data_IF_318157054789
#
_entry.id   IF_318157054789
#
_cell.length_a   1.000
_cell.length_b   1.000
_cell.length_c   1.000
_cell.angle_alpha   90.00
_cell.angle_beta   90.00
_cell.angle_gamma   90.00
#
_symmetry.space_group_name_H-M   'P 1'
#
loop_
_entity.id
_entity.type
_entity.pdbx_description
1 polymer ?
#
# COMPACT_ATOMS: atom_id res chain seq x y z
N UNK A 1 9.73 14.57 -9.11
CA UNK A 1 10.91 15.48 -9.72
C UNK A 1 10.73 15.14 -10.97
N UNK A 2 10.51 15.74 -11.97
CA UNK A 2 11.04 15.52 -13.54
C UNK A 2 12.40 15.56 -13.64
N UNK A 3 13.48 16.35 -13.16
CA UNK A 3 14.75 16.31 -13.01
C UNK A 3 15.40 16.05 -11.96
N UNK A 4 15.40 14.86 -11.38
CA UNK A 4 15.81 14.35 -9.70
C UNK A 4 16.82 14.70 -9.93
N UNK A 5 17.70 14.65 -8.81
CA UNK A 5 19.12 14.43 -8.22
C UNK A 5 19.62 12.81 -8.31
N UNK A 6 20.75 12.47 -8.59
CA UNK A 6 21.04 11.24 -8.77
C UNK A 6 20.48 10.58 -7.53
N UNK A 7 20.83 11.02 -5.82
CA UNK A 7 20.15 10.48 -4.61
C UNK A 7 18.85 10.33 -4.98
N UNK A 8 17.87 11.23 -5.36
CA UNK A 8 16.22 10.86 -5.92
C UNK A 8 16.16 9.96 -6.69
N UNK A 9 17.24 9.68 -7.52
CA UNK A 9 16.46 8.46 -8.11
C UNK A 9 17.01 6.89 -7.62
N UNK A 10 18.00 6.98 -6.60
CA UNK A 10 18.24 5.96 -6.31
C UNK A 10 17.33 5.12 -5.16
N UNK A 11 17.34 6.04 -4.36
CA UNK A 11 16.15 6.03 -3.70
C UNK A 11 14.71 5.95 -4.01
N UNK A 12 14.53 6.57 -5.15
CA UNK A 12 13.16 6.07 -5.87
C UNK A 12 13.22 4.70 -6.58
N UNK A 13 14.26 4.14 -6.84
CA UNK A 13 14.46 2.69 -7.13
C UNK A 13 14.26 1.87 -5.55
N UNK A 14 15.25 2.34 -4.94
CA UNK A 14 15.36 1.27 -3.41
C UNK A 14 13.87 0.91 -3.02
N UNK A 15 13.25 2.44 -3.03
CA UNK A 15 11.79 2.12 -2.56
C UNK A 15 10.71 1.33 -3.24
N UNK A 16 10.82 1.61 -4.33
CA UNK A 16 10.15 0.86 -5.43
C UNK A 16 10.56 -0.64 -5.53
N UNK A 17 11.57 -0.86 -5.12
CA UNK A 17 12.28 -2.19 -5.26
C UNK A 17 11.70 -2.92 -4.35
N UNK A 18 11.85 -2.65 -3.06
CA UNK A 18 11.66 -3.14 -1.57
C UNK A 18 10.00 -2.99 -1.26
N UNK A 19 9.19 -1.74 -1.79
CA UNK A 19 7.68 -1.94 -1.50
C UNK A 19 7.07 -3.19 -2.50
N UNK A 20 7.34 -3.01 -3.66
CA UNK A 20 7.29 -4.51 -5.38
C UNK A 20 7.36 -5.76 -4.77
N UNK A 21 8.78 -6.35 -4.06
CA UNK A 21 8.93 -7.29 -2.95
C UNK A 21 8.07 -7.35 -2.12
N UNK A 22 8.15 -6.78 -1.52
CA UNK A 22 6.13 -6.61 -0.55
C UNK A 22 5.18 -6.83 -0.99
N UNK A 23 5.13 -6.92 -1.78
CA UNK A 23 3.58 -7.35 -2.88
C UNK A 23 3.03 -5.61 -3.06
N UNK A 24 3.29 -4.54 -3.04
CA UNK A 24 2.56 -3.45 -3.32
C UNK A 24 2.93 -3.19 -5.05
N UNK A 25 2.08 -2.52 -5.73
CA UNK A 25 1.60 -2.02 -6.63
C UNK A 25 2.26 -0.38 -7.01
N UNK A 26 3.12 -0.53 -8.01
CA UNK A 26 4.05 1.00 -7.82
C UNK A 26 2.90 1.75 -9.36
N UNK A 27 2.38 2.99 -8.27
CA UNK A 27 1.34 3.94 -9.31
C UNK A 27 2.15 4.66 -9.97
N UNK A 28 2.39 5.27 -10.69
CA UNK A 28 2.89 6.62 -10.91
C UNK A 28 2.77 7.27 -12.82
N UNK A 29 2.85 8.64 -13.03
CA UNK A 29 2.40 9.42 -14.00
C UNK A 29 3.64 9.04 -15.35
N UNK A 30 4.03 8.38 -15.39
CA UNK A 30 5.22 8.08 -16.85
C UNK A 30 5.81 9.12 -16.63
N UNK A 31 6.20 10.43 -16.00
CA UNK A 31 7.06 11.54 -16.22
C UNK A 31 8.38 11.53 -16.10
N UNK A 32 9.22 11.86 -17.14
CA UNK A 32 10.57 12.16 -17.31
C UNK A 32 11.30 12.19 -15.19
N UNK A 33 12.15 11.48 -15.22
CA UNK A 33 12.95 11.42 -13.61
C UNK A 33 12.18 10.64 -12.68
N UNK A 34 11.49 10.71 -11.37
CA UNK A 34 11.54 10.20 -10.27
C UNK A 34 10.46 9.00 -11.11
N UNK A 35 9.63 9.27 -11.28
CA UNK A 35 8.28 8.54 -12.39
C UNK A 35 8.99 7.53 -12.90
N UNK A 36 10.39 7.34 -14.22
CA UNK A 36 10.49 6.34 -14.79
C UNK A 36 11.66 5.37 -13.71
N UNK A 37 12.27 6.20 -12.94
CA UNK A 37 13.30 5.37 -11.98
C UNK A 37 11.87 4.20 -11.23
N UNK A 38 11.26 4.85 -10.73
CA UNK A 38 10.20 4.16 -10.28
C UNK A 38 9.55 2.72 -11.09
N UNK A 39 9.05 3.40 -11.51
CA UNK A 39 8.60 2.28 -12.90
C UNK A 39 9.50 1.20 -13.35
N UNK A 40 10.98 1.66 -13.72
CA UNK A 40 11.34 0.54 -14.37
C UNK A 40 12.18 -0.10 -12.55
N UNK A 41 12.51 0.03 -11.70
CA UNK A 41 12.63 -0.60 -10.49
C UNK A 41 11.93 -1.90 -10.37
N UNK A 42 10.29 -1.23 -10.06
CA UNK A 42 9.36 -2.03 -9.88
C UNK A 42 9.43 -3.39 -11.11
N UNK A 43 9.09 -3.32 -12.14
CA UNK A 43 9.56 -3.94 -13.14
C UNK A 43 10.64 -4.75 -12.93
N UNK A 44 11.86 -4.00 -13.02
CA UNK A 44 13.32 -5.27 -12.32
C UNK A 44 13.17 -6.12 -11.62
N UNK A 45 12.11 -5.77 -10.51
CA UNK A 45 12.15 -6.03 -9.38
C UNK A 45 11.19 -8.01 -9.29
N UNK A 46 10.56 -7.93 -10.75
CA UNK A 46 9.35 -8.84 -11.28
C UNK A 46 7.86 -8.57 -10.97
N UNK A 47 8.03 -7.32 -10.30
CA UNK A 47 7.03 -6.62 -9.96
C UNK A 47 5.55 -6.12 -11.29
N UNK A 48 4.71 -5.81 -10.73
CA UNK A 48 3.85 -4.98 -11.46
C UNK A 48 3.71 -3.59 -11.34
N UNK A 49 3.42 -2.78 -12.01
CA UNK A 49 3.40 -1.39 -12.08
C UNK A 49 2.29 -0.79 -13.25
N UNK A 50 1.70 0.23 -12.38
CA UNK A 50 0.72 0.98 -12.75
C UNK A 50 0.72 2.63 -13.85
N UNK A 51 0.85 2.78 -14.89
CA UNK A 51 1.39 4.01 -15.43
C UNK A 51 -0.38 4.61 -16.00
N UNK A 52 -0.66 6.15 -15.14
CA UNK A 52 -1.85 6.81 -15.60
C UNK A 52 -0.80 7.58 -16.04
N UNK A 53 -1.50 7.74 -17.71
CA UNK A 53 -1.22 8.77 -18.60
C UNK A 53 -1.89 10.12 -18.56
N UNK A 54 -1.33 10.86 -19.37
CA UNK A 54 -2.02 12.48 -19.14
C UNK A 54 -2.82 12.72 -20.96
N UNK A 55 -2.44 11.39 -21.32
CA UNK A 55 -2.98 11.42 -23.07
C UNK A 55 -4.00 10.16 -23.41
N UNK A 56 -4.73 10.17 -24.54
CA UNK A 56 -5.14 8.89 -25.01
C UNK A 56 -3.97 7.67 -24.89
N UNK A 57 -4.41 6.82 -24.73
CA UNK A 57 -3.55 5.48 -24.36
C UNK A 57 -3.09 4.95 -25.91
N UNK A 58 -3.24 5.40 -27.25
CA UNK A 58 -2.76 5.49 -28.28
C UNK A 58 -1.32 6.40 -28.27
N UNK A 59 -0.82 7.06 -27.48
CA UNK A 59 0.45 7.98 -27.19
C UNK A 59 0.93 8.22 -26.45
N UNK A 60 2.08 7.91 -26.27
CA UNK A 60 3.48 7.53 -25.12
C UNK A 60 4.15 9.12 -25.09
N UNK A 61 3.69 9.86 -23.98
CA UNK A 61 4.13 11.01 -23.82
C UNK A 61 5.02 10.69 -21.80
N UNK A 62 6.46 11.22 -21.97
CA UNK A 62 7.09 11.49 -23.04
C UNK A 62 7.68 10.40 -24.06
N UNK A 63 7.79 10.84 -25.09
CA UNK A 63 8.16 9.78 -26.50
C UNK A 63 9.57 9.03 -25.83
N UNK A 64 10.46 9.79 -24.87
CA UNK A 64 11.68 9.26 -24.62
C UNK A 64 11.07 7.83 -23.67
N UNK A 65 9.95 7.71 -23.50
CA UNK A 65 9.50 6.27 -22.29
C UNK A 65 8.76 5.59 -22.93
N UNK A 66 8.95 5.45 -24.37
CA UNK A 66 8.14 4.44 -25.32
C UNK A 66 8.38 2.74 -24.96
N UNK A 67 9.86 2.94 -24.81
CA UNK A 67 10.36 1.27 -24.57
C UNK A 67 9.47 1.35 -22.49
N UNK A 68 9.61 1.84 -22.12
CA UNK A 68 9.08 1.61 -20.60
C UNK A 68 7.75 1.29 -20.41
N UNK A 69 6.82 2.41 -21.12
CA UNK A 69 5.66 1.78 -21.67
C UNK A 69 5.06 0.73 -22.26
N UNK A 70 5.98 0.15 -23.00
CA UNK A 70 5.68 -0.97 -23.61
C UNK A 70 5.64 -2.40 -22.96
N UNK A 71 7.03 -2.21 -21.90
CA UNK A 71 7.47 -2.91 -20.65
C UNK A 71 6.13 -2.85 -19.58
N UNK A 72 5.84 -1.74 -19.48
CA UNK A 72 4.41 -1.52 -17.95
C UNK A 72 3.45 -2.31 -19.05
N UNK A 73 2.75 -2.16 -20.18
CA UNK A 73 1.88 -2.78 -20.41
C UNK A 73 2.01 -4.09 -20.67
N UNK A 74 3.17 -4.92 -20.94
CA UNK A 74 2.98 -6.15 -20.86
C UNK A 74 3.14 -6.47 -19.55
N UNK A 75 3.31 -6.10 -18.41
CA UNK A 75 3.87 -6.52 -17.12
C UNK A 75 2.55 -5.62 -16.16
N UNK A 76 2.46 -5.01 -16.61
CA UNK A 76 1.30 -4.05 -15.63
C UNK A 76 0.23 -3.10 -16.46
N UNK A 77 -0.25 -2.19 -16.27
CA UNK A 77 -1.17 -1.58 -17.01
C UNK A 77 -0.62 0.03 -17.25
N UNK A 78 -1.13 0.65 -18.30
CA UNK A 78 -0.98 1.82 -18.78
C UNK A 78 -3.13 2.56 -18.78
N UNK A 79 -3.06 2.97 -18.05
CA UNK A 79 -4.64 3.39 -17.46
C UNK A 79 -4.44 5.29 -18.14
N UNK A 80 -5.87 5.56 -18.69
CA UNK A 80 -6.27 7.02 -18.96
C UNK A 80 -7.68 7.16 -18.91
N UNK A 81 -7.94 8.55 -18.39
CA UNK A 81 -9.31 9.01 -18.52
C UNK A 81 -9.42 9.89 -19.86
N UNK A 82 -8.16 9.88 -20.67
CA UNK A 82 -8.56 10.75 -21.83
C UNK A 82 -8.71 9.47 -23.15
N UNK A 83 -9.71 10.17 -24.28
CA UNK A 83 -9.96 8.92 -25.16
C UNK A 83 -9.30 9.51 -26.51
N UNK A 84 -8.69 8.32 -27.16
CA UNK A 84 -7.77 7.90 -28.19
C UNK A 84 -7.64 9.30 -28.58
N UNK A 85 -5.80 9.51 -29.37
CA UNK A 85 -6.09 10.62 -29.88
C UNK A 85 -5.90 12.02 -29.26
N UNK A 86 -5.92 11.91 -28.26
CA UNK A 86 -5.73 12.98 -26.85
C UNK A 86 -4.81 13.06 -27.03
N UNK A 87 -3.66 14.65 -27.14
CA UNK A 87 -2.46 14.94 -27.14
C UNK A 87 -2.33 15.51 -25.60
N UNK A 88 -1.12 15.42 -25.52
CA UNK A 88 -0.06 16.16 -24.24
C UNK A 88 -0.25 17.62 -24.41
N UNK A 89 -1.55 17.82 -23.15
CA UNK A 89 -1.97 19.11 -22.38
C UNK A 89 -1.24 19.21 -21.40
N UNK A 90 -1.21 20.64 -20.83
CA UNK A 90 -0.58 21.29 -19.69
C UNK A 90 -1.70 20.87 -18.53
N UNK A 91 -2.89 21.18 -18.62
CA UNK A 91 -4.16 21.00 -17.67
C UNK A 91 -4.06 19.38 -17.58
N UNK A 92 -3.78 18.36 -18.59
CA UNK A 92 -4.19 17.47 -18.41
C UNK A 92 -3.52 16.84 -17.34
N UNK A 93 -2.16 16.77 -16.88
CA UNK A 93 -1.46 16.59 -15.88
C UNK A 93 -1.63 16.38 -14.36
N UNK A 94 -2.21 18.16 -13.83
CA UNK A 94 -3.11 18.41 -12.42
C UNK A 94 -3.81 17.36 -12.75
N UNK A 95 -5.06 16.95 -13.51
CA UNK A 95 -6.13 16.73 -13.28
C UNK A 95 -5.79 15.42 -13.45
N UNK A 96 -4.78 14.54 -14.44
CA UNK A 96 -4.73 13.10 -14.39
C UNK A 96 -3.96 12.36 -12.42
N UNK A 97 -3.58 13.56 -11.97
CA UNK A 97 -2.70 13.25 -10.73
C UNK A 97 -3.67 12.75 -9.64
N UNK A 98 -5.00 12.85 -9.62
CA UNK A 98 -6.22 12.76 -9.56
C UNK A 98 -6.67 11.19 -8.57
N UNK A 99 -6.14 10.42 -10.47
CA UNK A 99 -6.15 9.01 -10.50
C UNK A 99 -4.67 8.32 -9.95
N UNK A 100 -3.66 8.87 -9.97
CA UNK A 100 -2.51 8.52 -8.89
C UNK A 100 -2.76 8.17 -7.54
N UNK A 101 -2.57 9.27 -7.51
CA UNK A 101 -3.38 9.29 -5.32
C UNK A 101 -4.89 8.21 -5.41
N UNK A 102 -5.40 8.70 -6.10
CA UNK A 102 -7.09 7.64 -6.16
C UNK A 102 -6.92 6.08 -5.46
N UNK A 103 -5.84 5.58 -6.71
CA UNK A 103 -5.49 4.31 -7.20
C UNK A 103 -4.25 3.56 -6.03
N UNK A 104 -3.86 4.51 -4.83
CA UNK A 104 -3.03 4.61 -4.45
C UNK A 104 -3.24 4.16 -2.75
N UNK A 105 -2.67 3.22 -1.76
CA UNK A 105 -3.01 3.33 -0.13
C UNK A 105 -2.24 4.27 -0.01
N UNK A 106 -1.36 5.13 -0.17
CA UNK A 106 -0.16 6.12 0.15
C UNK A 106 0.50 6.41 -0.95
N UNK A 107 0.87 8.13 -0.93
CA UNK A 107 1.39 8.56 -2.19
C UNK A 107 3.13 8.90 -1.22
N UNK A 108 4.10 8.07 -2.26
CA UNK A 108 5.64 8.91 -1.54
C UNK A 108 5.89 9.99 -2.08
N UNK A 109 6.57 11.26 -1.56
CA UNK A 109 7.65 12.05 -2.74
C UNK A 109 8.87 11.51 -2.39
N UNK A 110 9.51 11.62 -3.34
CA UNK A 110 11.17 11.21 -2.87
C UNK A 110 11.48 12.90 -2.93
N UNK A 111 11.49 13.68 -3.91
CA UNK A 111 12.01 14.85 -4.01
C UNK A 111 10.84 15.73 -4.45
N UNK A 112 10.99 17.12 -4.22
CA UNK A 112 10.28 18.08 -4.84
C UNK A 112 10.37 19.81 -4.09
N UNK A 113 10.67 20.17 -5.19
CA UNK A 113 10.75 21.83 -4.55
C UNK A 113 9.16 22.32 -4.42
N UNK A 114 8.84 23.83 -4.12
CA UNK A 114 8.28 24.32 -3.80
C UNK A 114 6.98 24.05 -4.29
N UNK A 115 7.17 24.36 -5.70
CA UNK A 115 5.96 24.44 -7.30
C UNK A 115 6.16 23.29 -7.88
N UNK A 116 6.88 21.98 -7.31
CA UNK A 116 6.55 21.03 -7.71
C UNK A 116 5.16 20.28 -7.78
N UNK A 117 4.75 19.38 -9.35
CA UNK A 117 3.37 19.03 -9.48
C UNK A 117 3.40 17.54 -8.39
N UNK A 118 4.21 17.14 -7.63
CA UNK A 118 4.13 15.68 -6.89
C UNK A 118 3.36 16.87 -5.27
N UNK A 119 3.68 17.88 -5.28
CA UNK A 119 2.63 18.61 -4.42
C UNK A 119 1.36 18.53 -4.56
N UNK A 120 0.96 18.71 -5.95
CA UNK A 120 -0.61 18.53 -6.14
C UNK A 120 -1.26 17.38 -5.99
N UNK A 121 -0.25 16.03 -6.51
CA UNK A 121 -0.58 14.92 -5.82
C UNK A 121 -0.75 14.74 -4.62
N UNK A 122 0.35 14.72 -3.58
CA UNK A 122 0.34 14.55 -2.38
C UNK A 122 -0.94 15.47 -1.66
N UNK A 123 -1.37 16.77 -1.77
CA UNK A 123 -2.75 17.34 -1.44
C UNK A 123 -3.47 16.68 -1.60
N UNK A 124 -4.08 15.64 -3.00
CA UNK A 124 -4.72 14.85 -3.47
C UNK A 124 -5.06 13.89 -2.38
N UNK A 125 -3.39 13.36 -2.41
CA UNK A 125 -3.94 12.17 -1.49
C UNK A 125 -4.46 12.66 0.12
N UNK A 126 -4.28 13.26 0.16
CA UNK A 126 -4.61 14.07 1.77
C UNK A 126 -6.06 13.87 1.98
N UNK A 127 -6.60 14.87 0.79
CA UNK A 127 -8.09 15.30 0.64
C UNK A 127 -8.85 13.78 0.07
N UNK A 128 -8.40 12.66 -0.05
CA UNK A 128 -8.89 11.68 -0.66
C UNK A 128 -8.52 10.45 0.79
N UNK A 129 -8.09 10.98 2.00
CA UNK A 129 -7.88 10.06 3.12
C UNK A 129 -6.71 8.95 2.96
N UNK A 130 -5.71 9.59 2.20
CA UNK A 130 -4.82 8.62 1.85
C UNK A 130 -3.29 8.69 2.25
N UNK A 131 -2.60 7.84 2.84
CA UNK A 131 -1.27 8.41 3.85
C UNK A 131 -0.26 9.32 2.38
N UNK A 132 0.43 10.28 3.12
CA UNK A 132 1.47 11.06 2.42
C UNK A 132 2.68 10.89 3.16
N UNK A 133 3.27 10.28 2.28
CA UNK A 133 4.85 10.27 2.90
C UNK A 133 5.96 10.93 1.84
N UNK A 134 7.40 11.61 2.80
CA UNK A 134 7.95 12.44 2.62
C UNK A 134 9.52 11.96 2.66
N UNK A 135 10.39 11.71 1.73
CA UNK A 135 12.01 11.41 2.03
C UNK A 135 12.65 13.01 2.45
N UNK A 136 12.80 12.58 3.18
CA UNK A 136 13.81 13.72 4.04
C UNK A 136 15.05 14.84 3.14
N UNK A 137 15.32 15.65 3.27
CA UNK A 137 16.56 16.14 2.47
C UNK A 137 17.16 17.20 3.05
N UNK A 138 18.37 17.61 2.73
CA UNK A 138 19.25 18.60 2.71
C UNK A 138 18.58 19.77 2.56
N UNK A 139 18.58 20.62 3.84
CA UNK A 139 17.87 22.31 3.80
C UNK A 139 18.74 23.08 2.67
N UNK A 140 19.55 22.76 2.43
CA UNK A 140 20.11 23.60 1.50
C UNK A 140 19.95 22.99 -0.16
N UNK A 141 19.46 21.96 -0.22
CA UNK A 141 18.63 20.91 -1.30
C UNK A 141 17.32 21.93 -1.82
N UNK A 142 17.37 22.73 -3.36
CA UNK A 142 15.72 22.89 -3.65
C UNK A 142 14.78 22.06 -3.69
N UNK A 143 15.39 20.75 -4.18
CA UNK A 143 14.24 19.41 -4.19
C UNK A 143 13.98 19.05 -3.46
N UNK A 144 14.30 19.32 -1.92
CA UNK A 144 14.07 19.03 -0.60
C UNK A 144 13.11 19.41 0.42
N UNK A 145 12.80 20.41 -0.46
CA UNK A 145 12.16 21.84 0.39
C UNK A 145 10.66 21.54 0.20
N UNK A 146 9.98 21.42 -0.92
CA UNK A 146 8.48 20.45 -1.15
C UNK A 146 8.60 19.05 0.09
N UNK A 147 9.17 18.31 0.00
CA UNK A 147 9.35 17.28 1.06
C UNK A 147 8.97 17.88 2.58
N UNK A 148 10.20 18.80 2.78
CA UNK A 148 10.41 19.54 4.19
C UNK A 148 8.39 20.28 4.46
N UNK A 149 7.83 20.67 3.65
CA UNK A 149 6.72 21.31 3.23
C UNK A 149 5.56 20.54 3.62
N UNK A 150 6.08 19.19 2.90
CA UNK A 150 4.96 18.52 3.02
C UNK A 150 4.93 17.60 4.82
N UNK A 151 5.94 17.53 4.85
CA UNK A 151 6.32 16.95 6.41
C UNK A 151 5.67 17.75 7.51
N UNK A 152 6.18 19.31 7.82
CA UNK A 152 4.98 20.09 8.35
C UNK A 152 3.90 19.99 8.17
N UNK A 153 3.58 19.49 7.20
CA UNK A 153 1.78 19.76 7.05
C UNK A 153 0.96 18.24 7.38
N UNK A 154 2.09 17.34 7.89
CA UNK A 154 1.45 15.90 8.46
C UNK A 154 2.11 14.53 7.90
N UNK A 155 2.71 15.08 6.81
CA UNK A 155 3.17 14.23 5.28
C UNK A 155 4.10 13.34 6.79
N UNK A 156 3.91 11.72 6.75
CA UNK A 156 4.81 11.15 7.36
C UNK A 156 6.51 11.00 6.79
N UNK A 157 7.12 11.54 7.66
CA UNK A 157 8.67 10.95 7.31
C UNK A 157 8.88 9.98 7.70
N UNK A 158 9.99 9.49 6.03
CA UNK A 158 10.24 7.91 5.83
C UNK A 158 11.82 8.18 5.29
N UNK A 159 12.84 7.38 5.73
CA UNK A 159 14.37 6.72 5.55
C UNK A 159 14.37 5.91 5.01
N UNK A 160 13.18 4.77 5.07
CA UNK A 160 13.37 3.38 4.15
C UNK A 160 12.14 2.86 4.06
N UNK A 161 12.09 1.67 3.31
CA UNK A 161 10.87 1.71 2.61
C UNK A 161 9.86 0.76 3.81
N UNK A 162 10.62 0.10 4.93
CA UNK A 162 9.93 -0.65 5.63
C UNK A 162 9.11 0.46 6.67
N UNK A 163 9.60 1.78 7.25
CA UNK A 163 8.85 2.68 7.29
C UNK A 163 7.48 3.52 6.76
N UNK A 164 7.39 3.22 5.55
CA UNK A 164 6.02 2.79 4.71
C UNK A 164 4.97 1.45 4.85
N UNK A 165 5.90 0.40 5.10
CA UNK A 165 5.39 -0.52 4.96
C UNK A 165 4.32 -0.66 6.07
N UNK A 166 4.86 -0.55 7.48
CA UNK A 166 4.59 -0.18 9.01
C UNK A 166 3.58 0.62 9.16
N UNK A 167 3.25 1.87 8.45
CA UNK A 167 2.32 2.97 8.30
C UNK A 167 1.15 2.15 7.67
N UNK A 168 1.37 1.95 6.47
CA UNK A 168 0.39 0.95 5.05
C UNK A 168 -0.31 -0.55 5.95
N UNK A 169 0.52 -1.22 6.93
CA UNK A 169 0.33 -2.17 7.51
C UNK A 169 -0.55 -1.78 8.55
N UNK A 170 -0.36 -0.97 9.16
CA UNK A 170 -1.39 -0.77 10.15
C UNK A 170 -2.54 -0.39 9.80
N UNK A 171 -2.65 0.51 8.64
CA UNK A 171 -3.93 1.03 7.71
C UNK A 171 -4.35 -0.36 7.35
N UNK A 172 -3.79 -1.49 6.62
CA UNK A 172 -4.86 -3.05 6.03
C UNK A 172 -5.31 -3.56 7.51
N UNK A 173 -4.94 -3.31 8.53
CA UNK A 173 -5.40 -3.61 9.66
C UNK A 173 -6.92 -3.37 9.71
N UNK A 174 -6.98 -2.08 9.90
CA UNK A 174 -8.07 -1.42 10.14
C UNK A 174 -9.09 -1.27 8.70
N UNK A 175 -8.35 -1.69 7.58
CA UNK A 175 -9.44 -1.87 5.71
C UNK A 175 -10.00 -3.39 5.84
N UNK A 176 -8.94 -4.22 6.81
CA UNK A 176 -9.82 -5.58 6.69
C UNK A 176 -10.84 -5.49 6.82
N UNK A 177 -11.67 -5.05 6.81
CA UNK A 177 -13.47 -5.62 6.40
C UNK A 177 -13.60 -6.86 6.04
N UNK A 178 -14.47 -7.72 6.84
CA UNK A 178 -14.50 -8.68 6.00
C UNK A 178 -15.03 -8.64 4.60
N UNK A 179 -15.10 -8.76 3.65
CA UNK A 179 -15.77 -8.56 2.07
C UNK A 179 -15.87 -9.95 1.64
N UNK A 180 -16.43 -10.38 2.02
CA UNK A 180 -16.96 -11.96 1.79
C UNK A 180 -16.12 -12.61 0.35
N UNK A 181 -15.69 -13.52 0.12
CA UNK A 181 -15.21 -14.50 -0.40
C UNK A 181 -13.77 -13.56 -1.19
N UNK A 182 -12.52 -13.48 0.08
CA UNK A 182 -11.28 -13.94 -0.52
C UNK A 182 -10.65 -15.24 -0.15
N UNK A 183 -10.48 -16.18 -0.84
CA UNK A 183 -9.93 -17.55 -0.82
C UNK A 183 -8.64 -17.53 0.31
N UNK A 184 -8.73 -17.69 1.61
CA UNK A 184 -7.90 -17.82 2.44
C UNK A 184 -6.81 -18.70 1.81
N UNK A 185 -5.14 -18.50 2.12
CA UNK A 185 -4.14 -18.89 2.15
C UNK A 185 -4.35 -20.45 2.95
N UNK A 186 -5.17 -21.80 2.41
CA UNK A 186 -5.11 -22.43 3.41
C UNK A 186 -3.74 -22.84 3.66
N UNK A 187 -3.52 -22.63 4.55
CA UNK A 187 -2.10 -23.41 5.25
C UNK A 187 -1.10 -22.84 6.32
N UNK A 188 -1.74 -22.04 7.34
CA UNK A 188 -1.18 -21.84 8.64
C UNK A 188 -2.03 -23.21 9.51
N UNK A 189 -1.34 -24.24 9.75
CA UNK A 189 -1.81 -25.28 10.15
C UNK A 189 -2.11 -24.69 11.73
N UNK A 190 -2.64 -24.91 12.37
CA UNK A 190 -2.98 -24.60 13.67
C UNK A 190 -1.87 -25.11 14.63
N UNK A 191 -1.66 -24.39 15.22
CA UNK A 191 -0.48 -24.69 16.44
C UNK A 191 -1.38 -26.14 17.18
N UNK A 192 -0.97 -27.43 17.65
CA UNK A 192 -1.49 -28.44 18.01
C UNK A 192 -2.62 -28.39 19.34
N UNK A 193 -1.99 -27.10 20.08
CA UNK A 193 -2.48 -26.62 21.31
C UNK A 193 -3.87 -26.13 20.68
N UNK A 194 -3.88 -25.06 20.11
CA UNK A 194 -5.00 -24.69 19.31
C UNK A 194 -5.96 -25.33 18.51
N UNK A 195 -5.19 -26.55 18.18
CA UNK A 195 -6.07 -27.21 17.35
C UNK A 195 -7.41 -28.20 18.50
N UNK A 196 -6.68 -28.44 19.65
CA UNK A 196 -6.84 -29.04 21.01
C UNK A 196 -7.94 -28.42 21.50
N UNK A 197 -7.93 -27.11 21.78
CA UNK A 197 -8.66 -26.12 22.19
C UNK A 197 -9.86 -25.57 21.27
N UNK A 198 -10.06 -25.69 20.30
CA UNK A 198 -10.98 -25.38 18.91
C UNK A 198 -12.03 -27.18 19.25
N UNK A 199 -11.52 -27.90 19.29
CA UNK A 199 -12.27 -29.15 19.88
C UNK A 199 -13.00 -29.14 20.82
N UNK A 200 -12.11 -28.94 22.37
CA UNK A 200 -13.05 -28.25 23.24
C UNK A 200 -14.20 -27.53 23.22
N UNK A 201 -13.80 -26.53 22.58
CA UNK A 201 -14.84 -25.41 22.32
C UNK A 201 -16.28 -26.00 21.36
N UNK A 202 -16.01 -27.04 20.81
CA UNK A 202 -17.18 -27.54 19.97
C UNK A 202 -18.08 -26.50 18.97
N UNK A 203 -19.48 -27.19 18.91
CA UNK A 203 -20.30 -25.92 18.18
C UNK A 203 -21.33 -25.51 18.95
N UNK A 204 -21.59 -26.11 20.09
CA UNK A 204 -22.19 -25.65 21.52
C UNK A 204 -21.59 -24.43 22.30
N UNK A 205 -22.07 -23.34 22.82
CA UNK A 205 -21.69 -21.86 23.24
C UNK A 205 -20.90 -22.50 24.72
N UNK A 206 -19.67 -21.92 24.90
CA UNK A 206 -19.15 -22.95 26.26
C UNK A 206 -18.62 -21.90 27.04
N UNK A 207 -18.62 -21.74 28.13
CA UNK A 207 -18.16 -20.77 29.17
C UNK A 207 -16.43 -20.91 29.05
N UNK A 208 -16.07 -19.62 29.33
CA UNK A 208 -14.68 -19.80 29.65
C UNK A 208 -13.97 -20.40 30.73
N UNK A 209 -14.44 -20.44 31.54
CA UNK A 209 -14.15 -21.05 32.84
C UNK A 209 -14.07 -22.63 32.78
N UNK A 210 -15.22 -23.01 31.87
CA UNK A 210 -15.04 -24.64 31.24
C UNK A 210 -13.90 -24.63 30.52
N UNK A 211 -13.70 -24.07 29.73
CA UNK A 211 -12.38 -24.15 28.82
C UNK A 211 -11.46 -24.51 29.66
N UNK A 212 -11.04 -23.10 30.96
CA UNK A 212 -9.94 -23.06 31.33
C UNK A 212 -9.74 -24.84 32.02
N UNK A 213 -10.80 -25.25 32.63
CA UNK A 213 -10.92 -26.68 33.29
C UNK A 213 -10.58 -27.62 32.51
N UNK A 214 -11.12 -27.71 31.07
CA UNK A 214 -11.34 -29.07 30.19
C UNK A 214 -9.34 -29.24 29.56
N UNK A 215 -8.84 -27.73 28.92
CA UNK A 215 -7.97 -27.31 28.17
C UNK A 215 -6.92 -27.99 29.35
N UNK A 216 -6.64 -27.62 30.61
CA UNK A 216 -5.63 -27.25 31.68
C UNK A 216 -4.12 -26.12 31.56
N UNK A 217 -5.09 -25.55 30.38
CA UNK A 217 -4.47 -24.18 30.40
C UNK A 217 -4.52 -23.15 31.28
N UNK A 218 -3.51 -22.14 31.20
CA UNK A 218 -3.79 -20.67 32.15
C UNK A 218 -4.85 -19.79 31.37
N UNK A 219 -5.29 -18.88 31.94
CA UNK A 219 -6.54 -18.31 31.65
C UNK A 219 -5.90 -17.16 30.61
N UNK A 220 -4.78 -16.63 30.88
CA UNK A 220 -4.22 -15.94 30.04
C UNK A 220 -3.67 -16.75 28.51
N UNK A 221 -3.51 -17.84 28.96
CA UNK A 221 -2.83 -18.91 27.50
C UNK A 221 -4.21 -19.08 26.82
N UNK A 222 -5.23 -19.28 27.39
CA UNK A 222 -6.32 -19.67 26.73
C UNK A 222 -6.75 -18.50 26.14
N UNK A 223 -6.82 -16.68 26.88
CA UNK A 223 -8.02 -15.66 26.31
C UNK A 223 -6.76 -15.41 25.20
N UNK A 224 -5.51 -15.90 25.01
CA UNK A 224 -4.89 -15.12 24.07
C UNK A 224 -5.12 -16.19 22.51
N UNK A 225 -5.37 -17.46 22.82
CA UNK A 225 -5.27 -18.54 21.78
C UNK A 225 -7.07 -18.24 21.06
N UNK A 226 -7.57 -17.73 21.99
CA UNK A 226 -9.33 -17.42 21.46
C UNK A 226 -9.07 -16.34 20.99
N UNK A 227 -8.60 -14.91 21.43
CA UNK A 227 -8.47 -14.04 20.26
C UNK A 227 -7.43 -14.32 19.06
N UNK A 228 -7.03 -15.01 19.25
CA UNK A 228 -6.57 -14.90 18.17
C UNK A 228 -7.09 -16.37 17.03
N UNK A 229 -7.66 -16.81 17.54
CA UNK A 229 -9.39 -18.00 16.92
C UNK A 229 -10.31 -17.25 16.22
N UNK A 230 -10.48 -16.05 16.92
CA UNK A 230 -11.68 -15.21 16.82
C UNK A 230 -10.99 -14.30 15.50
N UNK A 231 -10.14 -13.70 15.81
CA UNK A 231 -9.43 -13.15 14.76
C UNK A 231 -9.31 -14.00 13.48
N UNK A 232 -9.35 -14.79 13.53
CA UNK A 232 -9.16 -15.87 12.28
C UNK A 232 -10.85 -16.59 11.80
N UNK A 233 -11.76 -16.00 12.71
CA UNK A 233 -12.76 -16.24 12.24
C UNK A 233 -13.45 -17.74 12.64
N UNK A 234 -12.16 -18.53 13.10
CA UNK A 234 -12.49 -19.66 13.72
C UNK A 234 -13.78 -20.17 14.83
N UNK A 235 -13.92 -18.90 16.03
CA UNK A 235 -15.28 -18.98 16.78
C UNK A 235 -15.60 -17.41 17.11
N UNK A 236 -16.68 -17.64 17.03
CA UNK A 236 -17.37 -16.20 17.43
C UNK A 236 -17.98 -15.64 19.12
N UNK A 237 -17.21 -14.87 19.92
CA UNK A 237 -18.17 -14.20 21.00
C UNK A 237 -19.79 -14.09 21.11
N UNK A 238 -20.45 -15.15 22.27
CA UNK A 238 -22.06 -14.56 22.31
C UNK A 238 -22.03 -13.95 23.66
N UNK A 239 -23.19 -13.44 23.71
CA UNK A 239 -23.19 -12.46 24.71
C UNK A 239 -23.70 -13.93 26.34
N UNK A 240 -22.81 -13.01 27.75
CA UNK A 240 -22.92 -13.56 28.36
C UNK A 240 -21.42 -14.40 28.72
N UNK A 241 -20.63 -13.70 27.89
CA UNK A 241 -18.84 -14.46 27.86
C UNK A 241 -18.63 -15.92 27.18
N UNK A 242 -19.40 -16.30 26.73
CA UNK A 242 -20.03 -17.72 25.92
C UNK A 242 -19.49 -17.33 24.59
N UNK A 243 -18.31 -18.97 24.16
CA UNK A 243 -17.91 -18.97 22.52
C UNK A 243 -18.21 -19.99 22.22
N UNK A 244 -18.15 -19.90 21.12
CA UNK A 244 -18.99 -21.11 20.13
C UNK A 244 -17.96 -21.22 18.74
N UNK A 245 -18.05 -22.50 18.05
CA UNK A 245 -16.98 -22.71 16.96
C UNK A 245 -17.80 -21.80 15.98
N UNK A 246 -17.38 -21.21 14.72
CA UNK A 246 -18.08 -20.85 13.52
C UNK A 246 -17.94 -22.05 12.77
N UNK A 247 -19.22 -22.01 12.19
CA UNK A 247 -19.45 -23.74 11.60
C UNK A 247 -18.46 -23.81 10.17
#
# INVERSE_FOLDING_TARGET
SRNPSHGGCDNARAFSELLTRAGLVVTSGLALGIDACAHAAALDAGGQTIAVAATGLDRVYPSAHRELAHRIAAQGALVSEFALGTPPRREHFPRRNRLISGLSLGVLVVEAALRSGSLITARLAAEQGREVFAIPGSIHSPLARGCHALIRQGAKLVENAQDVLEELGALAGFLAVPSGTAAMPSGALLDPAQQELLELIGYDPVEMDTLIARSGLTPGRVSSMLLLMELRGLIEARPGGRIQRTS
#
